data_IF_578773049789
#
_entry.id   IF_578773049789
#
_cell.length_a   1.000
_cell.length_b   1.000
_cell.length_c   1.000
_cell.angle_alpha   90.00
_cell.angle_beta   90.00
_cell.angle_gamma   90.00
#
_symmetry.space_group_name_H-M   'P 1'
#
loop_
_entity.id
_entity.type
_entity.pdbx_description
1 polymer ?
#
# COMPACT_ATOMS: atom_id res chain seq x y z
N UNK A 1 -19.56 58.79 6.90
CA UNK A 1 -19.52 58.99 8.29
C UNK A 1 -20.25 56.93 8.39
N UNK A 2 -19.57 55.97 8.60
CA UNK A 2 -18.26 55.34 9.37
C UNK A 2 -17.81 54.01 8.65
N UNK A 3 -17.02 54.29 8.01
CA UNK A 3 -15.42 53.44 8.72
C UNK A 3 -15.29 51.82 8.64
N UNK A 4 -14.33 51.71 7.75
CA UNK A 4 -13.20 50.62 7.81
C UNK A 4 -13.48 49.66 9.15
N UNK A 5 -13.41 48.15 9.14
CA UNK A 5 -12.82 46.94 9.60
C UNK A 5 -12.09 46.13 9.26
N UNK A 6 -11.11 46.38 8.34
CA UNK A 6 -10.08 44.96 7.74
C UNK A 6 -9.41 44.19 8.84
N UNK A 7 -9.90 43.12 8.92
CA UNK A 7 -9.03 42.26 10.11
C UNK A 7 -8.37 41.42 9.15
N UNK A 8 -7.01 42.25 9.17
CA UNK A 8 -5.19 41.95 8.87
C UNK A 8 -5.54 40.85 10.54
N UNK A 9 -4.83 39.89 10.17
CA UNK A 9 -4.09 38.57 11.23
C UNK A 9 -3.04 38.45 10.85
N UNK A 10 -2.00 39.43 11.37
CA UNK A 10 -0.35 38.85 11.75
C UNK A 10 -0.35 39.05 13.12
N UNK A 11 0.29 37.75 13.27
CA UNK A 11 0.52 37.34 15.02
C UNK A 11 1.42 36.01 15.25
N UNK A 12 2.52 36.63 15.04
CA UNK A 12 3.70 36.00 15.99
C UNK A 12 3.52 35.23 17.24
N UNK A 13 2.48 33.94 17.61
CA UNK A 13 1.95 33.26 18.57
C UNK A 13 2.81 32.06 18.71
N UNK A 14 3.75 31.34 19.63
CA UNK A 14 4.18 30.28 19.90
C UNK A 14 3.01 29.72 20.17
N UNK A 15 1.77 29.37 19.36
CA UNK A 15 0.64 28.79 19.86
C UNK A 15 0.99 27.08 20.34
N UNK A 16 0.53 26.95 21.32
CA UNK A 16 0.76 25.78 22.14
C UNK A 16 -0.65 24.72 22.23
N UNK A 17 -1.10 24.80 21.54
CA UNK A 17 -2.26 24.64 20.56
C UNK A 17 -2.46 22.70 20.62
N UNK A 18 -3.01 21.76 20.74
CA UNK A 18 -2.86 20.45 20.43
C UNK A 18 -2.51 20.25 18.67
N UNK A 19 -1.65 19.54 18.03
CA UNK A 19 -1.50 19.28 16.95
C UNK A 19 -2.94 19.11 16.03
N UNK A 20 -3.12 20.30 14.91
CA UNK A 20 -4.51 19.86 14.69
C UNK A 20 -4.68 18.49 13.97
N UNK A 21 -5.72 17.36 14.15
CA UNK A 21 -5.71 16.57 13.36
C UNK A 21 -5.17 16.16 11.85
N UNK A 22 -4.26 15.79 11.33
CA UNK A 22 -3.74 16.08 10.41
C UNK A 22 -4.57 14.53 9.52
N UNK A 23 -4.21 14.68 8.01
CA UNK A 23 -4.89 13.34 7.76
C UNK A 23 -3.45 12.80 6.89
N UNK A 24 -3.38 11.55 7.09
CA UNK A 24 -2.32 10.42 5.73
C UNK A 24 -2.89 10.63 4.66
N UNK A 25 -1.59 10.25 4.18
CA UNK A 25 -1.59 10.39 2.31
C UNK A 25 -0.54 9.49 1.58
N UNK A 26 -0.32 9.43 0.85
CA UNK A 26 -0.09 8.28 -0.20
C UNK A 26 0.79 9.79 -1.30
N UNK A 27 1.50 8.95 -1.42
CA UNK A 27 2.38 9.58 -2.64
C UNK A 27 2.23 8.83 -4.06
N UNK A 28 1.70 9.16 -5.10
CA UNK A 28 1.83 8.73 -6.51
C UNK A 28 2.73 9.18 -7.72
N UNK A 29 3.89 8.71 -8.02
CA UNK A 29 5.28 9.30 -9.05
C UNK A 29 5.28 8.12 -10.30
N UNK A 30 5.83 8.67 -11.27
CA UNK A 30 6.64 8.11 -11.98
C UNK A 30 8.20 8.59 -12.08
N UNK A 31 9.27 7.98 -12.26
CA UNK A 31 10.47 8.25 -11.52
C UNK A 31 11.56 7.15 -12.59
N UNK A 32 12.99 7.98 -13.01
CA UNK A 32 13.80 6.76 -13.53
C UNK A 32 14.41 6.39 -12.09
N UNK A 33 15.46 5.48 -12.83
CA UNK A 33 16.33 4.52 -11.20
C UNK A 33 17.19 5.99 -10.80
N UNK A 34 17.19 7.03 -11.28
CA UNK A 34 17.97 7.93 -10.72
C UNK A 34 16.93 9.10 -9.99
N UNK A 35 15.75 8.58 -9.64
CA UNK A 35 14.85 9.67 -9.33
C UNK A 35 14.06 10.65 -9.60
N UNK A 36 14.94 10.64 -11.40
CA UNK A 36 14.27 12.01 -12.22
C UNK A 36 12.51 11.66 -12.63
N UNK A 37 12.30 12.95 -12.49
CA UNK A 37 10.85 13.05 -12.30
C UNK A 37 10.10 13.59 -13.73
N UNK A 38 10.68 14.76 -14.37
CA UNK A 38 10.77 15.62 -14.95
C UNK A 38 12.21 16.47 -15.75
N UNK A 39 11.69 17.02 -16.95
CA UNK A 39 12.99 17.72 -17.68
C UNK A 39 12.14 18.75 -17.70
N UNK A 40 12.22 19.84 -17.53
CA UNK A 40 11.46 21.66 -18.75
C UNK A 40 10.18 21.53 -17.76
N UNK A 41 9.78 20.97 -16.68
CA UNK A 41 8.31 21.35 -16.38
C UNK A 41 7.50 20.03 -17.02
N UNK A 42 8.21 19.28 -17.86
CA UNK A 42 7.13 18.18 -18.74
C UNK A 42 7.66 16.68 -18.77
N UNK A 43 6.78 16.14 -18.47
CA UNK A 43 7.18 14.32 -18.38
C UNK A 43 8.12 13.93 -19.69
N UNK A 44 9.38 13.45 -19.56
CA UNK A 44 10.08 13.14 -20.45
C UNK A 44 9.49 11.81 -21.75
N UNK A 45 8.69 11.10 -21.00
CA UNK A 45 8.22 9.84 -21.80
C UNK A 45 6.66 10.45 -21.69
N UNK A 46 6.32 9.70 -22.91
CA UNK A 46 4.55 9.02 -22.66
C UNK A 46 4.44 7.34 -22.68
N UNK A 47 3.71 7.53 -21.92
CA UNK A 47 3.67 5.75 -21.58
C UNK A 47 1.78 5.96 -20.80
N UNK A 48 0.72 5.44 -21.95
CA UNK A 48 -0.55 5.68 -21.37
C UNK A 48 -0.74 4.84 -20.69
N UNK A 49 -0.01 3.29 -20.58
CA UNK A 49 -0.32 2.68 -19.28
C UNK A 49 -0.32 2.86 -17.93
N UNK A 50 0.84 3.69 -18.11
CA UNK A 50 1.17 4.29 -16.31
C UNK A 50 -0.23 5.27 -16.49
N UNK A 51 -0.07 6.47 -17.65
CA UNK A 51 -1.48 7.17 -17.11
C UNK A 51 -2.62 6.99 -16.46
N UNK A 52 -2.57 5.42 -17.18
CA UNK A 52 -4.33 4.58 -16.75
C UNK A 52 -4.06 4.50 -15.22
N UNK A 53 -2.62 4.01 -15.07
CA UNK A 53 -2.41 3.58 -13.62
C UNK A 53 -2.30 4.72 -12.94
N UNK A 54 -2.10 5.51 -12.84
CA UNK A 54 -2.42 6.88 -12.31
C UNK A 54 -3.92 7.31 -11.71
N UNK A 55 -4.11 7.24 -13.11
CA UNK A 55 -5.94 7.46 -13.28
C UNK A 55 -6.83 6.79 -12.09
N UNK A 56 -6.43 5.32 -12.30
CA UNK A 56 -7.34 4.57 -11.60
C UNK A 56 -6.80 4.61 -10.12
N UNK A 57 -5.81 4.60 -9.60
CA UNK A 57 -5.03 4.72 -8.49
C UNK A 57 -5.58 6.00 -7.93
N UNK A 58 -5.60 7.05 -8.19
CA UNK A 58 -5.75 8.28 -7.76
C UNK A 58 -7.78 8.21 -7.49
N UNK A 59 -8.30 7.51 -8.33
CA UNK A 59 -9.91 7.82 -8.58
C UNK A 59 -10.91 6.76 -8.54
N UNK A 60 -9.88 5.23 -8.20
CA UNK A 60 -10.84 4.44 -7.34
C UNK A 60 -10.72 4.47 -5.89
N UNK A 61 -12.18 4.35 -5.21
CA UNK A 61 -12.26 4.48 -3.88
C UNK A 61 -13.03 3.11 -3.51
N UNK A 62 -12.49 2.52 -2.21
CA UNK A 62 -13.60 1.53 -1.63
C UNK A 62 -15.19 1.72 -1.41
N UNK A 63 -15.38 2.82 -0.74
CA UNK A 63 -17.14 3.75 -0.90
C UNK A 63 -17.36 4.49 -2.12
N UNK A 64 -18.63 3.98 -3.05
CA UNK A 64 -18.66 4.67 -3.68
C UNK A 64 -19.41 6.22 -3.72
N UNK A 65 -19.60 6.50 -3.17
CA UNK A 65 -19.95 8.04 -2.36
C UNK A 65 -19.12 8.83 -2.03
N UNK A 66 -17.96 8.52 -1.93
CA UNK A 66 -16.71 9.03 -1.35
C UNK A 66 -15.84 9.24 -2.90
N UNK A 67 -14.93 10.65 -2.56
CA UNK A 67 -14.27 10.78 -4.16
C UNK A 67 -12.50 10.75 -3.30
N UNK A 68 -11.55 10.58 -3.64
CA UNK A 68 -10.31 11.10 -3.52
C UNK A 68 -9.88 12.19 -3.70
N UNK A 69 -8.63 12.67 -3.01
CA UNK A 69 -8.04 13.97 -3.15
C UNK A 69 -6.75 13.51 -4.39
N UNK A 70 -6.43 14.62 -4.77
CA UNK A 70 -5.03 14.76 -5.56
C UNK A 70 -4.43 15.97 -4.77
N UNK A 71 -2.95 15.98 -4.31
CA UNK A 71 -2.42 17.94 -3.95
C UNK A 71 -1.31 17.59 -4.68
N UNK A 72 -1.14 18.57 -5.30
CA UNK A 72 0.40 18.81 -6.15
C UNK A 72 0.46 20.46 -6.12
N UNK A 73 1.89 20.69 -6.68
CA UNK A 73 1.98 22.16 -7.01
C UNK A 73 1.83 22.91 -8.10
N UNK A 74 2.09 24.22 -7.94
CA UNK A 74 1.86 24.64 -9.30
C UNK A 74 2.43 24.64 -10.53
N UNK A 75 3.60 24.31 -10.62
CA UNK A 75 4.39 24.14 -11.69
C UNK A 75 3.87 22.51 -12.23
N UNK A 76 3.29 21.98 -11.55
CA UNK A 76 2.63 20.39 -11.87
C UNK A 76 1.23 20.38 -12.43
N UNK A 77 0.65 21.27 -11.22
CA UNK A 77 -0.68 22.03 -12.19
C UNK A 77 -0.74 22.64 -14.01
N UNK A 78 0.26 23.24 -13.98
CA UNK A 78 0.24 23.97 -14.86
C UNK A 78 0.76 23.19 -15.95
N UNK A 79 1.38 22.24 -15.71
CA UNK A 79 1.99 21.31 -17.27
C UNK A 79 1.08 20.02 -16.91
N UNK A 80 0.04 20.05 -16.27
CA UNK A 80 -1.36 19.20 -16.82
C UNK A 80 -2.20 20.11 -18.32
N UNK A 81 -2.44 19.31 -18.95
CA UNK A 81 -2.72 20.01 -20.50
C UNK A 81 -3.66 20.93 -19.94
N UNK A 82 -4.45 21.96 -20.57
CA UNK A 82 -5.76 22.30 -20.54
C UNK A 82 -6.94 21.54 -20.35
N UNK A 83 -7.33 21.23 -21.48
CA UNK A 83 -8.32 19.99 -21.40
C UNK A 83 -8.34 18.84 -20.55
N UNK A 84 -7.27 18.67 -19.98
CA UNK A 84 -7.02 17.58 -18.85
C UNK A 84 -7.86 17.92 -17.08
N UNK A 85 -7.33 19.62 -17.11
CA UNK A 85 -7.79 19.96 -15.56
C UNK A 85 -8.67 20.44 -15.45
N UNK A 86 -9.60 20.31 -14.50
CA UNK A 86 -8.75 19.45 -13.71
C UNK A 86 -9.22 18.38 -13.86
N UNK A 87 -8.53 17.80 -12.59
CA UNK A 87 -8.47 16.10 -12.80
C UNK A 87 -9.91 15.15 -12.27
N UNK A 88 -10.50 15.16 -13.68
CA UNK A 88 -11.41 14.67 -13.63
C UNK A 88 -12.07 13.59 -12.26
N UNK A 89 -13.34 13.40 -11.23
CA UNK A 89 -13.72 12.11 -10.55
C UNK A 89 -12.60 12.39 -9.48
N UNK A 90 -12.00 13.35 -9.07
CA UNK A 90 -11.41 13.92 -7.75
C UNK A 90 -11.25 15.28 -7.42
N UNK A 91 -11.08 15.34 -6.22
CA UNK A 91 -10.69 17.04 -5.66
C UNK A 91 -9.33 17.46 -5.91
N UNK A 92 -8.94 18.24 -6.02
CA UNK A 92 -7.57 19.00 -7.08
C UNK A 92 -7.52 19.62 -5.84
N UNK A 93 -6.13 20.08 -5.43
CA UNK A 93 -5.63 20.84 -4.32
C UNK A 93 -4.49 21.26 -4.63
N UNK A 94 -4.18 22.72 -5.46
CA UNK A 94 -3.35 23.34 -5.59
C UNK A 94 -2.03 23.88 -4.50
N UNK A 95 -0.67 23.48 -4.22
CA UNK A 95 0.07 24.26 -3.75
C UNK A 95 0.61 25.44 -3.54
N UNK A 96 -0.01 26.59 -3.51
CA UNK A 96 0.54 28.22 -4.35
C UNK A 96 0.70 29.03 -3.09
N UNK A 97 2.22 29.34 -2.56
CA UNK A 97 2.46 30.47 -2.10
C UNK A 97 1.97 32.44 -2.45
N UNK A 98 1.58 31.96 -3.87
CA UNK A 98 0.78 33.50 -4.42
C UNK A 98 -0.31 33.15 -4.13
N UNK A 99 -0.94 33.80 -3.53
CA UNK A 99 -2.34 34.53 -2.94
C UNK A 99 -2.89 34.80 -3.85
N UNK A 100 -2.82 34.83 -4.97
CA UNK A 100 -3.55 35.78 -6.19
C UNK A 100 -3.45 34.29 -7.26
N UNK A 101 -4.23 33.36 -7.11
CA UNK A 101 -4.04 32.38 -8.56
C UNK A 101 -5.99 32.08 -8.96
N UNK A 102 -5.96 32.42 -10.29
CA UNK A 102 -7.61 33.08 -10.96
C UNK A 102 -7.84 31.45 -10.74
N UNK A 103 -7.75 30.78 -10.27
CA UNK A 103 -8.55 29.23 -10.50
C UNK A 103 -9.40 28.70 -9.23
N UNK A 104 -9.72 29.65 -8.14
CA UNK A 104 -10.34 29.25 -7.36
C UNK A 104 -12.30 29.25 -7.90
N UNK A 105 -12.21 29.51 -9.27
CA UNK A 105 -13.60 29.37 -9.71
C UNK A 105 -13.99 28.20 -10.23
N UNK A 106 -13.41 27.43 -10.53
CA UNK A 106 -13.09 25.98 -11.06
C UNK A 106 -13.65 24.96 -10.10
N UNK A 107 -14.72 24.00 -10.51
CA UNK A 107 -15.37 23.27 -9.40
C UNK A 107 -14.81 22.17 -9.28
N UNK A 108 -14.80 21.21 -8.08
CA UNK A 108 -13.72 20.77 -7.18
C UNK A 108 -12.06 21.14 -7.39
N UNK A 109 -11.45 22.60 -7.15
CA UNK A 109 -10.27 23.00 -7.14
C UNK A 109 -10.06 23.63 -5.50
N UNK A 110 -9.21 23.28 -5.07
CA UNK A 110 -8.78 23.57 -4.28
C UNK A 110 -7.37 24.59 -4.31
N UNK A 111 -6.93 25.51 -2.88
CA UNK A 111 -6.04 26.35 -2.78
C UNK A 111 -5.23 26.08 -1.83
N UNK A 112 -4.24 25.81 -1.34
CA UNK A 112 -3.64 25.48 -0.14
C UNK A 112 -2.05 26.00 -0.37
N UNK A 113 -1.61 26.84 1.12
CA UNK A 113 0.15 27.15 1.11
C UNK A 113 0.74 26.31 1.23
N UNK A 114 0.87 24.92 1.62
CA UNK A 114 1.43 23.97 2.42
C UNK A 114 0.79 22.78 2.14
N UNK A 115 1.42 21.62 2.42
CA UNK A 115 0.74 20.29 2.28
C UNK A 115 0.55 20.04 4.19
N UNK A 116 1.44 20.70 4.77
CA UNK A 116 0.45 20.32 5.82
C UNK A 116 -0.76 21.39 6.13
N UNK A 117 -1.00 22.75 5.38
CA UNK A 117 -2.26 23.39 5.72
C UNK A 117 -3.15 22.58 4.47
N UNK A 118 -3.03 21.81 3.28
CA UNK A 118 -3.54 20.70 2.63
C UNK A 118 -4.07 19.71 3.44
N UNK A 119 -3.26 18.89 4.44
CA UNK A 119 -3.90 17.79 5.38
C UNK A 119 -4.81 18.25 6.60
N UNK A 120 -4.63 19.64 6.99
CA UNK A 120 -5.28 19.68 8.20
C UNK A 120 -7.09 20.04 7.39
N UNK A 121 -6.75 21.03 6.14
CA UNK A 121 -7.90 21.33 5.40
C UNK A 121 -9.06 19.86 5.12
N UNK A 122 -8.47 19.23 4.78
CA UNK A 122 -8.96 17.79 4.50
C UNK A 122 -9.14 16.96 5.42
N UNK A 123 -8.50 17.23 6.51
CA UNK A 123 -9.00 16.31 7.94
C UNK A 123 -10.11 17.07 8.53
N UNK A 124 -10.60 18.32 8.45
CA UNK A 124 -11.51 18.89 8.57
C UNK A 124 -13.04 18.97 7.72
N UNK A 125 -14.28 18.67 8.33
CA UNK A 125 -15.52 18.92 7.47
C UNK A 125 -15.73 20.11 6.06
N UNK A 126 -16.26 19.57 5.29
CA UNK A 126 -16.79 18.29 5.12
C UNK A 126 -16.22 17.67 4.28
N UNK A 127 -14.48 17.42 4.12
CA UNK A 127 -13.67 17.07 3.91
C UNK A 127 -13.51 15.46 3.94
N UNK A 128 -13.73 15.42 5.48
CA UNK A 128 -13.25 14.37 6.23
C UNK A 128 -14.33 12.78 6.34
N UNK A 129 -15.75 13.28 5.24
CA UNK A 129 -16.60 12.85 5.41
C UNK A 129 -16.92 12.06 3.97
N UNK A 130 -16.47 13.41 2.72
CA UNK A 130 -16.38 12.53 1.48
C UNK A 130 -15.19 12.64 0.86
N UNK A 131 -14.18 12.44 1.15
CA UNK A 131 -12.86 12.16 1.08
C UNK A 131 -12.28 11.12 1.11
N UNK A 132 -12.12 9.55 0.58
CA UNK A 132 -11.46 8.57 1.28
C UNK A 132 -10.18 8.23 1.60
N UNK A 133 -9.29 8.74 0.30
CA UNK A 133 -7.85 8.98 -0.02
C UNK A 133 -7.17 10.55 -0.04
N UNK A 134 -6.18 10.79 0.19
CA UNK A 134 -5.25 11.80 0.34
C UNK A 134 -4.15 11.58 -1.18
N UNK A 135 -3.93 11.73 -2.42
CA UNK A 135 -2.51 11.07 -2.98
C UNK A 135 -1.78 12.61 -3.14
N UNK A 136 -0.28 12.47 -3.02
CA UNK A 136 0.36 13.57 -3.57
C UNK A 136 0.83 13.18 -4.61
N UNK A 137 0.93 14.19 -5.47
CA UNK A 137 1.10 13.43 -6.88
C UNK A 137 2.56 14.31 -7.43
N UNK A 138 3.13 14.77 -6.73
CA UNK A 138 4.34 16.12 -7.12
C UNK A 138 3.97 17.71 -7.04
N UNK A 139 5.29 18.48 -7.59
CA UNK A 139 6.75 17.75 -7.79
C UNK A 139 7.53 18.07 -7.27
N UNK A 140 8.52 17.54 -7.12
CA UNK A 140 9.78 17.56 -6.09
C UNK A 140 10.26 17.84 -5.12
N UNK A 141 9.82 18.99 -5.00
CA UNK A 141 9.79 19.82 -3.26
C UNK A 141 8.71 19.33 -2.84
N UNK A 142 7.39 19.22 -3.17
CA UNK A 142 6.48 18.26 -2.60
C UNK A 142 6.73 17.14 -1.97
N UNK A 143 7.35 16.22 -3.01
CA UNK A 143 7.60 14.88 -2.58
C UNK A 143 8.87 14.63 -1.70
N UNK A 144 10.01 15.96 -1.65
CA UNK A 144 10.59 16.15 -0.41
C UNK A 144 10.19 16.12 0.85
N UNK A 145 9.21 17.61 1.30
CA UNK A 145 8.32 17.28 2.54
C UNK A 145 7.49 15.89 2.69
N UNK A 146 7.18 15.63 1.90
CA UNK A 146 5.59 14.44 1.81
C UNK A 146 6.72 13.08 2.13
N UNK A 147 7.45 12.74 1.53
CA UNK A 147 8.77 11.69 2.08
C UNK A 147 9.32 10.87 3.55
N UNK A 148 9.52 12.58 3.77
CA UNK A 148 9.97 13.03 4.94
C UNK A 148 9.32 12.54 6.30
N UNK A 149 7.51 12.99 5.91
CA UNK A 149 6.64 13.44 6.65
C UNK A 149 5.92 11.87 7.42
N UNK A 150 5.52 12.33 8.86
CA UNK A 150 5.10 10.99 9.33
C UNK A 150 3.86 10.17 9.06
N UNK A 151 3.05 11.82 7.84
CA UNK A 151 2.04 11.33 7.17
C UNK A 151 1.97 10.05 5.80
N UNK A 152 3.26 10.06 5.51
CA UNK A 152 3.13 9.26 4.32
C UNK A 152 3.16 8.17 4.77
N UNK A 153 1.66 7.03 4.19
CA UNK A 153 1.73 5.63 4.34
C UNK A 153 2.17 5.03 3.63
N UNK A 154 2.49 5.49 2.12
CA UNK A 154 2.65 4.55 0.98
C UNK A 154 3.16 5.48 0.10
N UNK A 155 3.90 4.79 -0.80
CA UNK A 155 4.72 5.21 -2.19
C UNK A 155 4.20 4.34 -3.25
N UNK A 156 3.01 4.92 -4.18
CA UNK A 156 3.00 4.10 -5.72
C UNK A 156 4.41 4.74 -6.93
N UNK A 157 5.23 3.86 -7.16
CA UNK A 157 5.91 4.91 -7.85
C UNK A 157 6.22 3.63 -9.44
N UNK A 158 6.14 4.38 -10.39
CA UNK A 158 6.14 3.57 -11.93
C UNK A 158 7.79 3.74 -11.82
N UNK A 159 8.58 2.91 -11.70
CA UNK A 159 9.49 2.51 -12.19
C UNK A 159 10.74 2.56 -13.32
N UNK A 160 10.81 3.60 -14.07
CA UNK A 160 11.70 3.11 -15.17
C UNK A 160 12.90 3.19 -14.83
N UNK A 161 13.05 2.21 -15.90
CA UNK A 161 14.58 0.98 -16.21
C UNK A 161 15.28 1.64 -17.04
N UNK A 162 15.19 2.77 -17.51
CA UNK A 162 15.66 3.33 -18.51
C UNK A 162 16.47 4.73 -18.25
N UNK A 163 17.67 5.20 -18.60
CA UNK A 163 18.38 6.12 -18.24
C UNK A 163 18.37 7.64 -19.07
N UNK A 164 17.06 8.19 -18.68
CA UNK A 164 16.64 9.65 -19.32
C UNK A 164 16.87 11.11 -18.74
N UNK A 165 17.49 12.13 -19.35
CA UNK A 165 17.65 12.80 -18.90
C UNK A 165 16.24 14.06 -18.26
N UNK A 166 17.05 14.21 -17.09
CA UNK A 166 16.12 14.75 -15.84
C UNK A 166 16.60 15.68 -15.44
N UNK A 167 15.49 17.29 -14.96
CA UNK A 167 16.00 18.24 -13.88
C UNK A 167 16.07 18.40 -12.65
N UNK A 168 14.42 17.71 -12.43
CA UNK A 168 13.82 17.40 -11.53
C UNK A 168 13.61 15.91 -11.03
N UNK A 169 13.75 15.82 -9.55
CA UNK A 169 14.02 14.92 -8.60
C UNK A 169 13.41 14.75 -7.46
N UNK A 170 12.79 13.34 -7.18
CA UNK A 170 12.28 12.96 -6.21
C UNK A 170 13.39 12.75 -5.33
N UNK A 171 13.50 12.74 -3.68
CA UNK A 171 13.72 12.14 -3.02
C UNK A 171 14.34 10.58 -2.87
N UNK A 172 15.38 9.59 -2.80
CA UNK A 172 15.87 8.26 -2.83
C UNK A 172 14.97 8.26 -1.69
N UNK A 173 13.98 6.80 -1.78
CA UNK A 173 13.37 6.02 -0.95
C UNK A 173 13.91 5.14 0.58
N UNK A 174 13.69 5.82 1.34
CA UNK A 174 14.05 5.31 2.54
C UNK A 174 13.75 3.42 2.97
N UNK A 175 14.34 2.90 2.45
CA UNK A 175 13.81 1.20 3.11
C UNK A 175 14.03 1.09 4.10
N UNK A 176 14.71 1.43 4.70
CA UNK A 176 14.37 1.34 6.79
C UNK A 176 13.45 1.85 7.24
N UNK A 177 12.62 2.91 6.54
CA UNK A 177 11.31 3.31 6.72
C UNK A 177 9.87 2.42 5.52
N UNK A 178 10.71 2.81 4.45
CA UNK A 178 9.34 1.92 3.27
C UNK A 178 9.47 0.20 2.65
N UNK A 179 8.63 -0.24 3.03
CA UNK A 179 9.12 -1.89 2.90
C UNK A 179 8.49 -1.40 1.38
N UNK A 180 9.09 -3.12 0.79
CA UNK A 180 8.34 -3.55 -0.77
C UNK A 180 7.09 -3.93 -0.18
N UNK A 181 6.03 -3.30 -0.81
CA UNK A 181 4.65 -4.16 -0.67
C UNK A 181 4.24 -5.23 -2.00
N UNK A 182 4.19 -4.70 -2.69
CA UNK A 182 3.62 -4.92 -4.57
C UNK A 182 4.58 -4.53 -5.39
N UNK A 183 4.96 -5.40 -6.50
CA UNK A 183 6.16 -5.30 -7.51
C UNK A 183 5.60 -5.74 -8.73
N UNK A 184 4.96 -5.40 -10.04
CA UNK A 184 4.46 -6.14 -10.58
C UNK A 184 5.18 -6.18 -12.01
N UNK A 185 5.37 -7.42 -12.81
CA UNK A 185 6.30 -8.15 -13.75
C UNK A 185 6.66 -6.51 -14.65
N UNK A 186 8.00 -6.42 -15.11
CA UNK A 186 8.50 -5.38 -15.56
C UNK A 186 7.68 -5.44 -17.00
N UNK A 187 7.17 -3.99 -17.99
CA UNK A 187 6.33 -4.06 -19.17
C UNK A 187 7.62 -3.26 -20.07
N UNK A 188 7.48 -2.97 -21.34
CA UNK A 188 8.37 -2.37 -22.80
C UNK A 188 6.56 -1.37 -23.23
N UNK A 189 6.61 -0.45 -22.91
CA UNK A 189 5.71 0.32 -23.81
C UNK A 189 6.80 1.63 -24.67
N UNK A 190 7.00 1.91 -25.81
CA UNK A 190 7.62 2.78 -26.68
C UNK A 190 9.34 2.67 -26.21
N UNK A 191 9.68 2.12 -26.13
CA UNK A 191 10.91 1.22 -26.18
C UNK A 191 11.14 1.67 -24.67
N UNK A 192 10.61 1.90 -23.51
CA UNK A 192 10.75 2.16 -22.06
C UNK A 192 10.14 1.01 -21.05
N UNK A 193 11.30 0.33 -20.67
CA UNK A 193 11.32 -0.69 -19.85
C UNK A 193 10.41 -0.24 -18.31
N UNK A 194 9.36 -0.27 -17.99
CA UNK A 194 9.58 0.07 -16.29
C UNK A 194 8.41 -0.88 -15.47
N UNK A 195 7.85 -0.82 -14.15
CA UNK A 195 7.54 -1.72 -13.46
C UNK A 195 6.72 -1.03 -12.56
N UNK A 196 5.48 -1.54 -11.98
CA UNK A 196 4.63 -0.82 -10.89
C UNK A 196 5.12 -1.56 -9.70
N UNK A 197 5.61 -0.28 -8.76
CA UNK A 197 5.89 -0.95 -6.89
C UNK A 197 5.20 -0.21 -6.44
N UNK A 198 4.79 -0.55 -5.07
CA UNK A 198 4.50 0.54 -4.26
C UNK A 198 5.45 -0.46 -2.83
N UNK A 199 5.45 0.91 -2.08
CA UNK A 199 6.10 1.01 -0.88
C UNK A 199 5.16 0.63 0.23
N UNK A 200 5.29 0.75 1.36
CA UNK A 200 4.23 0.77 2.28
C UNK A 200 5.07 0.98 3.97
N UNK A 201 5.00 2.15 4.37
CA UNK A 201 5.44 2.78 5.31
C UNK A 201 4.83 1.75 6.67
N UNK A 202 5.89 0.88 7.45
CA UNK A 202 5.58 -0.13 8.06
C UNK A 202 5.69 1.00 10.02
N UNK A 203 4.97 1.03 10.30
CA UNK A 203 5.21 0.87 11.93
C UNK A 203 5.20 0.80 12.78
N UNK A 204 6.11 0.42 13.18
CA UNK A 204 7.04 -0.47 14.39
C UNK A 204 6.35 -0.29 15.49
N UNK A 205 4.89 -0.87 15.98
CA UNK A 205 4.14 -0.46 17.12
C UNK A 205 5.64 -0.58 18.34
N UNK A 206 5.81 0.37 19.18
CA UNK A 206 6.70 0.36 20.25
C UNK A 206 6.35 1.10 21.35
N UNK A 207 5.10 1.33 21.14
CA UNK A 207 4.66 2.42 21.77
C UNK A 207 3.07 2.03 22.40
N UNK A 208 2.93 1.14 22.94
CA UNK A 208 1.80 0.95 23.95
C UNK A 208 2.05 0.34 25.37
N UNK A 209 2.46 1.83 26.14
CA UNK A 209 2.72 1.85 27.75
C UNK A 209 3.03 3.04 27.96
N UNK A 210 2.33 4.06 28.02
CA UNK A 210 2.81 5.17 29.05
C UNK A 210 1.33 5.86 29.49
N UNK A 211 0.84 5.48 31.14
CA UNK A 211 -0.94 5.74 31.91
C UNK A 211 -1.10 4.74 31.88
N UNK A 212 -1.20 4.16 33.00
CA UNK A 212 -1.37 4.21 34.46
C UNK A 212 -0.48 3.23 35.26
N UNK A 213 -0.03 3.58 36.32
CA UNK A 213 0.03 2.96 37.30
C UNK A 213 -0.36 2.25 38.47
N UNK A 214 -0.72 0.79 38.73
CA UNK A 214 -1.02 0.69 40.05
C UNK A 214 -0.54 -1.07 40.33
N UNK A 215 0.63 -1.33 40.50
CA UNK A 215 1.29 -2.49 41.33
C UNK A 215 -0.06 -3.82 41.75
N UNK A 216 0.95 -4.88 42.06
CA UNK A 216 1.24 -5.79 41.43
C UNK A 216 0.52 -7.31 41.64
N UNK A 217 1.47 -8.69 41.29
CA UNK A 217 1.33 -9.80 41.58
C UNK A 217 -0.08 -10.60 40.53
N UNK A 218 0.37 -11.17 39.92
CA UNK A 218 1.29 -13.16 39.71
C UNK A 218 1.22 -13.29 38.21
N UNK A 219 2.18 -14.71 37.97
CA UNK A 219 2.45 -15.44 37.35
C UNK A 219 2.14 -16.13 36.61
N UNK A 220 1.91 -15.45 35.44
CA UNK A 220 1.46 -16.83 34.32
C UNK A 220 2.39 -16.85 32.97
N UNK A 221 3.50 -17.52 32.53
CA UNK A 221 4.39 -17.78 31.70
C UNK A 221 3.37 -18.64 30.87
N UNK A 222 3.06 -17.87 29.87
CA UNK A 222 2.50 -17.92 28.35
C UNK A 222 3.09 -16.84 27.34
N UNK A 223 4.39 -16.91 26.94
CA UNK A 223 4.46 -16.08 25.73
C UNK A 223 4.20 -16.65 24.66
N UNK A 224 2.58 -15.95 24.61
CA UNK A 224 1.49 -15.92 23.53
C UNK A 224 2.78 -14.58 23.08
N UNK A 225 3.01 -14.74 21.72
CA UNK A 225 3.57 -14.19 20.86
C UNK A 225 1.70 -13.66 19.96
N UNK A 226 1.82 -12.10 20.51
CA UNK A 226 0.78 -11.85 20.46
C UNK A 226 1.09 -11.08 18.53
N UNK A 227 0.40 -12.14 17.75
CA UNK A 227 0.45 -11.57 16.48
C UNK A 227 0.19 -10.46 16.13
N UNK A 228 1.31 -9.16 16.06
CA UNK A 228 0.31 -8.02 15.30
C UNK A 228 0.11 -8.22 13.78
N UNK A 229 -0.89 -8.15 13.89
CA UNK A 229 -1.43 -7.97 12.66
C UNK A 229 -1.43 -6.62 12.29
N UNK A 230 -0.52 -6.84 10.94
CA UNK A 230 -0.32 -4.80 10.19
C UNK A 230 -1.46 -4.99 9.48
N UNK A 231 -2.15 -4.03 9.59
CA UNK A 231 -3.44 -3.63 8.77
C UNK A 231 -3.05 -2.77 7.40
N UNK A 232 -3.21 -3.48 6.29
CA UNK A 232 -2.86 -2.48 5.03
C UNK A 232 -3.85 -1.84 4.37
N UNK A 233 -5.23 -2.04 4.67
CA UNK A 233 -6.61 -1.53 4.38
C UNK A 233 -6.26 0.36 4.01
N UNK A 234 -5.65 0.76 4.55
CA UNK A 234 -5.06 2.07 3.96
C UNK A 234 -4.92 1.92 2.34
N UNK A 235 -4.22 0.90 2.04
CA UNK A 235 -4.18 0.68 0.56
C UNK A 235 -5.02 0.81 -0.13
N UNK A 236 -5.10 1.38 -1.81
CA UNK A 236 -6.27 1.64 -2.42
C UNK A 236 -6.05 0.16 -2.83
N UNK A 237 -7.68 -0.09 -2.73
CA UNK A 237 -8.31 -1.73 -3.36
C UNK A 237 -7.62 -2.45 -4.23
N UNK A 238 -7.47 -1.69 -5.27
CA UNK A 238 -6.62 -1.98 -7.08
C UNK A 238 -5.13 -2.56 -6.77
N UNK A 239 -4.70 -2.02 -5.46
CA UNK A 239 -3.19 -1.84 -5.43
C UNK A 239 -2.99 -3.42 -4.28
N UNK A 240 -3.87 -3.22 -3.38
CA UNK A 240 -4.53 -4.04 -2.12
C UNK A 240 -4.64 -5.20 -2.92
N UNK A 241 -5.48 -6.16 -3.57
CA UNK A 241 -5.93 -7.42 -4.59
C UNK A 241 -4.76 -7.38 -5.62
N UNK A 242 -3.70 -6.64 -5.87
CA UNK A 242 -2.67 -6.87 -6.77
C UNK A 242 -1.53 -7.96 -5.99
N UNK A 243 -1.48 -7.87 -4.07
CA UNK A 243 -0.45 -8.81 -4.06
C UNK A 243 -1.04 -10.01 -4.35
N UNK A 244 0.09 -11.04 -4.37
CA UNK A 244 0.50 -12.14 -4.59
C UNK A 244 -0.33 -13.16 -4.29
N UNK A 245 -0.60 -12.73 -2.73
CA UNK A 245 -1.32 -13.84 -1.88
C UNK A 245 -2.37 -13.90 -1.82
N UNK A 246 -3.52 -12.57 -2.88
CA UNK A 246 -4.57 -12.77 -3.05
C UNK A 246 -4.89 -13.68 -4.13
N UNK A 247 -4.02 -14.43 -5.10
CA UNK A 247 -4.43 -15.67 -5.85
C UNK A 247 -4.87 -16.63 -5.16
N UNK A 248 -4.26 -16.98 -3.79
CA UNK A 248 -4.75 -18.08 -3.06
C UNK A 248 -6.02 -17.58 -2.43
N UNK A 249 -6.45 -16.37 -2.10
CA UNK A 249 -7.30 -16.18 -1.16
C UNK A 249 -8.58 -15.91 -1.97
N UNK A 250 -8.46 -15.32 -3.61
CA UNK A 250 -9.93 -15.60 -4.57
C UNK A 250 -9.59 -17.15 -4.65
N UNK A 251 -8.85 -18.06 -5.01
CA UNK A 251 -9.20 -19.32 -5.22
C UNK A 251 -10.29 -20.03 -4.03
N UNK A 252 -9.70 -19.67 -2.99
CA UNK A 252 -10.23 -20.38 -1.49
C UNK A 252 -12.28 -19.61 -1.57
N UNK A 253 -12.13 -18.17 -1.51
CA UNK A 253 -13.49 -17.70 -2.12
C UNK A 253 -14.49 -18.56 -3.24
N UNK A 254 -13.44 -18.37 -4.09
CA UNK A 254 -14.33 -19.86 -5.33
C UNK A 254 -14.75 -20.52 -5.18
N UNK A 255 -13.92 -21.76 -4.58
CA UNK A 255 -13.96 -22.82 -3.76
C UNK A 255 -15.36 -22.94 -2.78
N UNK A 256 -15.42 -21.91 -2.01
CA UNK A 256 -16.55 -21.71 -0.77
C UNK A 256 -18.25 -20.98 -1.72
N UNK A 257 -17.52 -20.12 -3.07
CA UNK A 257 -18.93 -19.90 -3.16
C UNK A 257 -19.66 -20.42 -4.55
N UNK A 258 -18.86 -21.72 -5.89
CA UNK A 258 -18.91 -21.61 -6.66
C UNK A 258 -18.83 -23.54 -6.68
N UNK A 259 -17.95 -23.96 -5.97
CA UNK A 259 -17.57 -25.08 -5.27
C UNK A 259 -18.66 -26.46 -4.98
N UNK A 260 -18.32 -27.43 -6.10
CA UNK A 260 -19.68 -28.27 -6.22
C UNK A 260 -19.55 -29.50 -5.02
N UNK A 261 -20.01 -29.78 -4.39
CA UNK A 261 -20.29 -30.80 -3.20
C UNK A 261 -19.44 -32.41 -3.36
N UNK A 262 -18.79 -32.90 -2.43
CA UNK A 262 -18.56 -34.38 -3.22
C UNK A 262 -18.15 -34.92 -1.98
N UNK A 263 -18.43 -36.26 -2.48
CA UNK A 263 -18.10 -36.84 -1.04
C UNK A 263 -16.60 -37.33 -1.23
N UNK A 264 -15.81 -37.83 -0.31
CA UNK A 264 -14.19 -37.93 -0.30
C UNK A 264 -13.94 -39.59 0.21
N UNK A 265 -12.92 -39.92 -0.05
CA UNK A 265 -11.99 -41.57 0.83
C UNK A 265 -12.13 -40.99 2.68
N UNK A 266 -12.10 -39.84 2.89
CA UNK A 266 -12.26 -39.91 4.35
C UNK A 266 -13.38 -39.83 5.01
N UNK A 267 -14.77 -39.28 4.57
CA UNK A 267 -15.95 -39.30 5.17
C UNK A 267 -16.50 -38.17 5.57
N UNK A 268 -15.23 -37.08 5.23
CA UNK A 268 -15.53 -35.64 6.00
C UNK A 268 -16.45 -34.84 4.42
N UNK A 269 -16.04 -35.23 3.03
CA UNK A 269 -17.21 -34.33 2.20
C UNK A 269 -15.95 -33.13 1.83
N UNK A 270 -15.74 -32.62 0.37
CA UNK A 270 -14.99 -31.43 0.66
C UNK A 270 -16.01 -30.65 -0.78
N UNK A 271 -15.41 -29.71 -0.64
CA UNK A 271 -16.37 -28.12 -1.96
C UNK A 271 -15.06 -28.33 -3.12
N UNK A 272 -14.96 -28.39 -4.25
CA UNK A 272 -14.31 -28.46 -4.87
C UNK A 272 -14.52 -27.64 -6.35
N UNK A 273 -13.91 -26.98 -7.15
CA UNK A 273 -13.64 -26.57 -8.60
C UNK A 273 -12.42 -27.27 -9.24
N UNK A 274 -12.92 -27.62 -10.32
CA UNK A 274 -11.72 -28.38 -11.70
C UNK A 274 -10.56 -27.24 -11.86
N UNK A 275 -9.46 -27.75 -11.96
CA UNK A 275 -8.21 -27.05 -13.63
C UNK A 275 -8.05 -25.71 -13.01
N UNK A 276 -7.84 -25.33 -11.53
CA UNK A 276 -7.75 -23.96 -10.93
C UNK A 276 -6.22 -23.82 -11.06
N UNK A 277 -5.60 -22.49 -11.22
CA UNK A 277 -4.13 -22.68 -11.26
C UNK A 277 -3.29 -21.00 -10.37
N UNK A 278 -2.30 -21.00 -9.70
CA UNK A 278 -1.72 -20.33 -9.29
C UNK A 278 -0.08 -19.87 -9.61
N UNK A 279 0.19 -18.86 -10.15
CA UNK A 279 1.43 -18.33 -10.10
C UNK A 279 1.84 -17.08 -9.25
N UNK A 280 3.45 -17.04 -8.95
CA UNK A 280 3.98 -16.59 -7.78
C UNK A 280 5.63 -15.96 -8.50
N UNK A 281 5.93 -14.73 -8.22
CA UNK A 281 6.88 -14.44 -8.42
C UNK A 281 8.20 -14.58 -7.67
N UNK A 282 9.10 -15.74 -8.00
CA UNK A 282 10.43 -15.78 -7.10
C UNK A 282 11.68 -14.70 -7.12
N UNK A 283 11.51 -13.64 -8.07
CA UNK A 283 12.63 -12.95 -8.28
C UNK A 283 12.75 -12.17 -7.00
N UNK A 284 11.20 -11.73 -6.45
CA UNK A 284 11.00 -10.80 -5.70
C UNK A 284 10.63 -10.91 -4.30
N UNK A 285 9.82 -12.00 -3.97
CA UNK A 285 9.49 -12.22 -2.43
C UNK A 285 9.32 -13.86 -2.95
N UNK A 286 9.11 -14.65 -1.43
CA UNK A 286 9.24 -15.76 -0.98
C UNK A 286 7.69 -16.39 -1.05
N UNK A 287 6.83 -17.25 -1.95
CA UNK A 287 5.13 -16.84 -1.68
C UNK A 287 4.64 -17.93 -0.34
N UNK A 288 5.73 -17.10 1.03
CA UNK A 288 4.95 -18.06 2.16
C UNK A 288 3.53 -17.07 2.22
N UNK A 289 2.19 -17.42 2.50
CA UNK A 289 1.57 -17.06 3.14
C UNK A 289 1.31 -15.99 4.21
N UNK A 290 1.13 -15.18 4.28
CA UNK A 290 1.05 -14.29 5.53
C UNK A 290 -0.29 -14.08 6.65
N UNK A 291 -1.61 -14.18 5.78
CA UNK A 291 -3.06 -13.96 6.16
C UNK A 291 -3.28 -15.59 6.95
N UNK A 292 -2.46 -16.64 7.75
CA UNK A 292 -2.22 -17.76 8.44
C UNK A 292 -0.84 -18.01 8.69
N UNK A 293 -0.22 -17.81 9.84
CA UNK A 293 0.99 -18.98 9.80
C UNK A 293 1.15 -19.78 9.23
N UNK A 294 2.29 -20.11 8.50
CA UNK A 294 2.25 -21.08 7.80
C UNK A 294 3.84 -22.34 8.44
N UNK A 295 3.74 -23.84 9.08
CA UNK A 295 4.62 -24.25 9.80
C UNK A 295 5.92 -24.56 8.88
N UNK A 296 6.76 -23.71 8.88
CA UNK A 296 8.03 -23.25 7.77
C UNK A 296 8.63 -24.50 8.01
N UNK A 297 9.11 -24.41 9.39
CA UNK A 297 10.17 -25.52 9.76
C UNK A 297 9.81 -27.03 9.83
N UNK A 298 8.75 -27.35 9.39
CA UNK A 298 8.06 -28.59 8.73
C UNK A 298 8.15 -28.17 7.20
N UNK A 299 7.87 -28.05 6.21
CA UNK A 299 7.96 -27.34 4.84
C UNK A 299 8.94 -27.71 4.93
N UNK A 300 10.68 -26.98 5.53
CA UNK A 300 11.90 -27.24 4.83
C UNK A 300 12.23 -28.18 5.35
N UNK A 301 11.74 -28.62 6.53
CA UNK A 301 12.67 -30.27 6.94
C UNK A 301 11.89 -31.56 6.13
N UNK A 302 11.07 -31.59 5.76
CA UNK A 302 10.38 -32.52 5.11
C UNK A 302 10.72 -31.99 3.34
N UNK A 303 10.91 -30.74 2.75
CA UNK A 303 11.77 -31.12 1.48
C UNK A 303 13.04 -31.88 1.60
N UNK A 304 14.16 -31.20 2.96
CA UNK A 304 15.17 -31.86 3.17
C UNK A 304 15.23 -33.49 3.34
N UNK A 305 14.02 -34.37 3.82
CA UNK A 305 14.07 -35.65 3.83
C UNK A 305 13.77 -36.26 2.19
N UNK A 306 12.58 -35.37 1.63
CA UNK A 306 12.12 -35.53 -0.07
C UNK A 306 13.85 -36.02 -0.66
N UNK A 307 14.55 -35.19 -0.33
CA UNK A 307 16.04 -34.60 -1.50
C UNK A 307 16.75 -35.95 -0.81
N UNK A 308 16.37 -36.18 0.21
CA UNK A 308 17.33 -37.33 0.96
C UNK A 308 17.16 -38.94 0.27
N UNK A 309 15.76 -38.81 -0.58
CA UNK A 309 15.14 -40.02 -0.48
C UNK A 309 14.80 -40.71 1.04
N UNK A 310 14.49 -40.34 1.88
CA UNK A 310 14.48 -41.36 2.65
C UNK A 310 12.89 -41.66 3.06
N UNK A 311 12.31 -42.59 3.11
CA UNK A 311 11.15 -42.98 3.60
C UNK A 311 10.29 -43.58 4.56
N UNK A 312 11.37 -43.12 5.63
CA UNK A 312 11.11 -43.50 7.30
C UNK A 312 10.56 -41.97 7.71
N UNK A 313 9.24 -42.08 8.07
CA UNK A 313 8.44 -40.93 8.64
C UNK A 313 9.48 -40.97 10.23
N UNK A 314 10.00 -41.83 10.89
CA UNK A 314 10.82 -41.40 12.16
C UNK A 314 11.56 -40.50 11.91
N UNK A 315 12.47 -40.29 10.91
CA UNK A 315 13.48 -39.47 10.69
C UNK A 315 12.92 -37.58 11.26
N UNK A 316 11.74 -37.52 10.74
CA UNK A 316 10.61 -35.94 10.86
C UNK A 316 10.48 -36.07 12.28
N UNK A 317 9.34 -36.91 12.99
CA UNK A 317 9.27 -37.48 14.42
C UNK A 317 10.62 -37.29 15.29
N UNK A 318 11.45 -37.71 15.02
CA UNK A 318 12.93 -36.90 15.95
C UNK A 318 12.97 -36.06 15.83
N UNK A 319 12.78 -35.48 14.70
CA UNK A 319 12.81 -33.49 14.81
C UNK A 319 11.72 -32.93 15.47
N UNK A 320 10.68 -33.81 16.06
CA UNK A 320 9.58 -33.30 16.43
C UNK A 320 8.32 -32.56 15.20
N UNK A 321 8.65 -33.54 14.16
CA UNK A 321 7.59 -32.87 12.83
C UNK A 321 6.92 -33.97 13.09
N UNK A 322 5.41 -34.24 13.01
CA UNK A 322 4.20 -34.71 12.82
C UNK A 322 3.27 -35.17 12.04
N UNK A 323 3.53 -34.17 10.57
CA UNK A 323 2.85 -34.12 9.93
C UNK A 323 2.62 -35.10 8.69
N UNK A 324 3.11 -36.61 8.74
CA UNK A 324 2.95 -37.75 8.26
C UNK A 324 2.78 -38.83 9.31
N UNK A 325 2.32 -38.92 10.65
CA UNK A 325 2.18 -39.70 11.64
C UNK A 325 0.73 -40.76 11.05
N UNK A 326 -0.33 -39.49 11.05
CA UNK A 326 -1.41 -40.15 10.43
C UNK A 326 -1.25 -41.53 9.48
N UNK A 327 -1.32 -40.92 8.74
CA UNK A 327 -0.63 -41.98 7.50
C UNK A 327 0.75 -42.98 7.34
N UNK A 328 1.47 -43.00 8.24
CA UNK A 328 2.60 -44.29 8.69
C UNK A 328 1.79 -44.93 9.98
N UNK A 329 0.77 -45.04 10.57
CA UNK A 329 0.12 -45.97 11.54
C UNK A 329 0.32 -46.81 11.37
N UNK A 330 -0.14 -48.03 12.21
CA UNK A 330 -0.19 -49.51 11.89
C UNK A 330 -1.66 -49.45 11.25
N UNK A 331 -2.32 -49.06 12.14
CA UNK A 331 -3.96 -48.66 11.69
C UNK A 331 -4.51 -47.99 10.32
N UNK A 332 -3.82 -46.96 9.84
CA UNK A 332 -3.83 -46.99 8.27
C UNK A 332 -3.15 -47.48 7.47
N UNK A 333 -2.16 -48.48 7.79
CA UNK A 333 -1.53 -49.21 6.81
C UNK A 333 -2.14 -50.93 6.59
N UNK A 334 -2.85 -50.82 7.81
CA UNK A 334 -3.94 -52.46 7.70
C UNK A 334 -4.87 -52.41 7.08
N UNK A 335 -5.17 -50.68 6.59
CA UNK A 335 -6.85 -50.35 6.21
C UNK A 335 -6.01 -50.64 4.44
N UNK A 336 -4.49 -50.16 4.35
CA UNK A 336 -4.01 -50.24 2.80
C UNK A 336 -4.16 -51.91 2.14
N UNK A 337 -3.72 -52.24 2.50
CA UNK A 337 -3.08 -54.08 2.70
C UNK A 337 -4.57 -55.16 2.39
#
# INVERSE_FOLDING_TARGET
MASDSLVIINGNGIDNSPPNPQRTYQAVVIATRDMGISKEGILPWTLPTDQKFFEDITTITSDPKKKNAVVMGRKSWEAIPPESRPLSGRLNVVLTRSGSFDIATAENVLICGSVSSAMELLAASPYCLSIEKVFLTGGGEIFREALHGPGCEAIHITEIEASIECDTFMPQIDFSVFHPWYSSFPLVENGIRYSFNTYVRIRCSTEASQGLNTDPILNDSSNSLKFEVKDFSFLPKIIFERHEEYKYLRLVEEIISEGTTKDDRTGTGTLSIFGSKMRFNLRKSFPLLTTKKVFWRGVVEELLWFISGSTNAKVLQEKGIHIWDGNASREYLDRQA
#
